data_IF_650136053789
#
_entry.id   IF_650136053789
#
_cell.length_a   1.000
_cell.length_b   1.000
_cell.length_c   1.000
_cell.angle_alpha   90.00
_cell.angle_beta   90.00
_cell.angle_gamma   90.00
#
_symmetry.space_group_name_H-M   'P 1'
#
loop_
_entity.id
_entity.type
_entity.pdbx_description
1 polymer ?
#
# COMPACT_ATOMS: atom_id res chain seq x y z
N UNK A 1 3.39 -25.49 5.48
CA UNK A 1 2.11 -25.44 5.95
C UNK A 1 1.85 -23.82 6.69
N UNK A 2 1.99 -22.60 5.86
CA UNK A 2 1.63 -21.57 6.12
C UNK A 2 0.62 -20.92 4.61
N UNK A 3 0.95 -21.62 3.72
CA UNK A 3 -0.12 -21.00 2.67
C UNK A 3 -1.75 -21.24 2.70
N UNK A 4 -1.71 -22.66 3.51
CA UNK A 4 -3.37 -22.80 3.85
C UNK A 4 -3.98 -21.54 4.88
N UNK A 5 -2.77 -21.14 5.93
CA UNK A 5 -3.84 -19.75 6.68
C UNK A 5 -3.63 -18.59 5.90
N UNK A 6 -3.03 -17.95 5.15
CA UNK A 6 -3.39 -16.93 4.55
C UNK A 6 -3.36 -16.25 3.13
N UNK A 7 -3.48 -17.84 2.30
CA UNK A 7 -3.59 -17.92 1.00
C UNK A 7 -2.58 -16.82 0.46
N UNK A 8 -3.18 -16.71 -1.00
CA UNK A 8 -1.96 -15.81 -1.68
C UNK A 8 -2.48 -14.55 -1.69
N UNK A 9 -1.70 -14.13 -1.06
CA UNK A 9 -1.27 -12.00 -1.00
C UNK A 9 -1.00 -11.61 -2.42
N UNK A 10 -1.57 -11.04 -2.92
CA UNK A 10 -0.62 -9.68 -3.76
C UNK A 10 -0.84 -8.60 -3.74
N UNK A 11 0.16 -7.57 -3.85
CA UNK A 11 0.66 -5.97 -3.83
C UNK A 11 0.30 -5.88 -4.58
N UNK A 12 -0.33 -4.95 -5.41
CA UNK A 12 -0.05 -4.03 -6.45
C UNK A 12 -0.14 -2.46 -6.64
N UNK A 13 0.43 -1.64 -7.51
CA UNK A 13 0.86 -0.86 -7.27
C UNK A 13 0.34 -0.29 -8.68
N UNK A 14 -0.63 0.90 -9.04
CA UNK A 14 -1.33 0.94 -9.90
C UNK A 14 -1.07 2.54 -10.34
N UNK A 15 -0.46 3.01 -11.45
CA UNK A 15 -0.68 4.42 -12.00
C UNK A 15 -2.28 4.94 -11.64
N UNK A 16 -2.56 6.05 -11.58
CA UNK A 16 -3.77 6.50 -11.65
C UNK A 16 -3.92 7.65 -11.94
N UNK A 17 -4.60 7.56 -13.38
CA UNK A 17 -4.51 8.81 -14.14
C UNK A 17 -3.36 9.77 -15.00
N UNK A 18 -4.12 10.94 -15.72
CA UNK A 18 -2.85 11.30 -16.14
C UNK A 18 -1.64 12.39 -14.95
N UNK A 19 -0.97 12.57 -15.64
CA UNK A 19 0.13 13.09 -14.67
C UNK A 19 0.17 14.11 -13.51
N UNK A 20 -1.63 14.55 -14.43
CA UNK A 20 -1.84 15.82 -13.29
C UNK A 20 -2.88 15.68 -11.93
N UNK A 21 -3.60 14.44 -12.49
CA UNK A 21 -4.42 13.97 -11.27
C UNK A 21 -3.66 13.15 -9.86
N UNK A 22 -4.79 13.86 -8.75
CA UNK A 22 -4.68 13.41 -7.55
C UNK A 22 -5.64 12.62 -7.65
N UNK A 23 -5.77 11.48 -6.66
CA UNK A 23 -4.53 10.72 -6.55
C UNK A 23 -3.83 10.12 -7.80
N UNK A 24 -2.73 10.24 -7.86
CA UNK A 24 -1.54 9.76 -8.89
C UNK A 24 -1.15 7.84 -8.93
N UNK A 25 -1.38 7.65 -7.88
CA UNK A 25 -1.10 6.08 -7.85
C UNK A 25 -2.19 5.84 -6.83
N UNK A 26 -2.25 4.21 -6.92
CA UNK A 26 -3.33 3.70 -5.79
C UNK A 26 -2.32 2.12 -5.84
N UNK A 27 -2.55 2.12 -4.65
CA UNK A 27 -1.79 0.57 -3.99
C UNK A 27 -3.38 -0.33 -3.74
N UNK A 28 -3.44 -1.59 -4.27
CA UNK A 28 -4.25 -2.75 -3.84
C UNK A 28 -3.78 -3.92 -2.86
N UNK A 29 -4.40 -4.58 -2.09
CA UNK A 29 -3.68 -5.57 -1.95
C UNK A 29 -5.23 -6.79 -1.85
N UNK A 30 -4.77 -7.72 -2.81
CA UNK A 30 -5.65 -9.03 -3.06
C UNK A 30 -5.00 -9.99 -2.09
N UNK A 31 -6.04 -11.02 -2.17
CA UNK A 31 -5.92 -11.95 -1.14
C UNK A 31 -6.84 -13.13 -2.55
N UNK A 32 -6.51 -14.16 -2.20
CA UNK A 32 -7.36 -15.23 -2.50
C UNK A 32 -6.88 -16.62 -1.46
N UNK A 33 -8.22 -17.54 -1.14
CA UNK A 33 -8.05 -18.12 -0.06
C UNK A 33 -7.80 -17.88 1.33
N UNK A 34 -7.68 -18.42 2.15
CA UNK A 34 -7.05 -18.85 3.60
C UNK A 34 -8.11 -18.48 4.36
N UNK A 35 -8.34 -18.29 5.87
CA UNK A 35 -8.55 -18.28 7.25
C UNK A 35 -8.84 -16.84 7.26
N UNK A 36 -9.73 -16.21 8.00
CA UNK A 36 -9.67 -14.71 8.32
C UNK A 36 -8.75 -13.95 8.82
N UNK A 37 -7.97 -13.05 8.66
CA UNK A 37 -6.63 -12.42 8.89
C UNK A 37 -7.09 -10.86 9.07
N UNK A 38 -6.50 -10.66 10.25
CA UNK A 38 -6.19 -9.14 9.96
C UNK A 38 -4.73 -8.33 9.47
N UNK A 39 -4.92 -7.52 8.94
CA UNK A 39 -4.09 -6.99 8.09
C UNK A 39 -3.38 -5.58 8.23
N UNK A 40 -2.30 -5.19 8.29
CA UNK A 40 -1.27 -4.26 8.55
C UNK A 40 -1.23 -3.42 7.29
N UNK A 41 -1.16 -2.40 6.87
CA UNK A 41 -0.30 -2.13 5.72
C UNK A 41 0.18 -0.78 6.01
N UNK A 42 1.43 -0.34 5.81
CA UNK A 42 1.95 1.06 5.91
C UNK A 42 2.60 1.33 4.64
N UNK A 43 2.90 2.29 4.55
CA UNK A 43 3.50 3.06 2.98
C UNK A 43 3.99 4.53 3.52
N UNK A 44 5.41 4.77 3.02
CA UNK A 44 6.49 5.82 3.41
C UNK A 44 6.56 5.80 1.85
N UNK A 45 6.80 7.48 1.63
CA UNK A 45 7.52 8.10 0.64
C UNK A 45 8.50 8.23 1.23
N UNK A 46 10.14 8.02 0.86
CA UNK A 46 11.67 8.14 1.00
C UNK A 46 11.81 9.39 0.14
N UNK A 47 12.71 10.45 0.96
CA UNK A 47 13.16 11.79 0.26
C UNK A 47 14.64 10.96 -0.30
N UNK A 48 15.10 11.74 -0.74
CA UNK A 48 16.94 11.83 -1.78
C UNK A 48 17.82 10.64 -0.63
N UNK A 49 17.70 10.89 0.32
CA UNK A 49 18.87 10.39 1.52
C UNK A 49 18.45 9.24 2.16
N UNK A 50 17.31 8.75 1.82
CA UNK A 50 16.68 7.28 1.93
C UNK A 50 15.48 7.61 3.25
N UNK A 51 15.89 8.18 3.73
CA UNK A 51 14.38 8.70 5.10
C UNK A 51 13.28 8.53 5.19
N UNK A 52 12.22 8.06 5.78
CA UNK A 52 10.72 7.91 5.99
C UNK A 52 10.34 9.20 6.02
N UNK A 53 9.21 9.44 5.06
CA UNK A 53 8.62 10.75 5.16
C UNK A 53 7.08 10.40 5.37
N UNK A 54 6.35 10.91 6.18
CA UNK A 54 4.76 11.19 5.66
C UNK A 54 4.47 9.41 5.98
N UNK A 55 4.76 8.67 6.79
CA UNK A 55 4.06 7.90 6.82
C UNK A 55 2.47 7.45 7.05
N UNK A 56 1.87 7.01 6.41
CA UNK A 56 0.67 6.36 6.47
C UNK A 56 0.49 5.01 6.86
N UNK A 57 -0.86 5.01 7.47
CA UNK A 57 -0.60 2.81 7.71
C UNK A 57 -2.48 3.12 8.10
N UNK A 58 -3.23 1.45 7.42
CA UNK A 58 -4.42 1.21 7.71
C UNK A 58 -4.23 -0.13 8.08
N UNK A 59 -5.49 -0.29 8.74
CA UNK A 59 -5.96 -1.58 9.00
C UNK A 59 -6.95 -2.15 8.62
N UNK A 60 -7.34 -3.31 8.37
CA UNK A 60 -7.75 -4.17 7.33
C UNK A 60 -8.03 -5.83 7.72
N UNK A 61 -9.08 -6.49 7.66
CA UNK A 61 -9.57 -7.80 7.64
C UNK A 61 -9.89 -8.22 6.29
N UNK A 62 -9.22 -9.71 5.91
CA UNK A 62 -9.49 -10.67 5.03
C UNK A 62 -10.45 -11.38 5.60
N UNK A 63 -11.95 -11.92 5.19
CA UNK A 63 -13.16 -12.63 5.65
C UNK A 63 -12.71 -13.89 5.24
N UNK A 64 -13.26 -15.03 5.87
CA UNK A 64 -12.39 -16.28 4.68
C UNK A 64 -14.21 -16.42 4.00
N UNK A 65 -13.27 -16.06 2.77
CA UNK A 65 -13.92 -16.62 1.95
C UNK A 65 -13.60 -17.39 0.40
N UNK A 66 -13.96 -18.11 -0.43
CA UNK A 66 -13.12 -18.84 -1.33
C UNK A 66 -13.02 -18.08 -2.14
N UNK A 67 -13.09 -16.67 -2.65
CA UNK A 67 -13.17 -15.43 -3.46
C UNK A 67 -11.89 -14.84 -3.40
N UNK A 68 -11.62 -13.83 -4.82
CA UNK A 68 -10.91 -13.25 -4.34
C UNK A 68 -11.38 -11.80 -3.60
N UNK A 69 -10.61 -11.57 -2.61
CA UNK A 69 -11.11 -10.18 -1.77
C UNK A 69 -10.21 -9.04 -2.10
N UNK A 70 -10.31 -7.88 -2.47
CA UNK A 70 -9.35 -7.02 -2.51
C UNK A 70 -9.91 -5.55 -1.77
N UNK A 71 -8.75 -5.11 -0.76
CA UNK A 71 -8.47 -4.02 -0.31
C UNK A 71 -7.78 -2.78 -1.09
N UNK A 72 -8.34 -1.51 -0.51
CA UNK A 72 -7.47 -0.30 -1.42
C UNK A 72 -6.73 0.29 -0.14
N UNK A 73 -5.55 0.63 -0.45
CA UNK A 73 -5.02 1.85 0.13
C UNK A 73 -5.82 3.14 0.04
N UNK A 74 -5.71 4.03 1.11
CA UNK A 74 -6.08 4.78 0.96
C UNK A 74 -5.73 6.00 0.38
N UNK A 75 -5.71 7.44 -0.62
CA UNK A 75 -4.69 7.94 -1.06
C UNK A 75 -3.53 8.81 -0.62
N UNK A 76 -2.62 7.89 -0.70
CA UNK A 76 -1.74 8.65 0.47
C UNK A 76 -0.86 10.32 0.81
N UNK A 77 -1.68 11.20 -0.25
CA UNK A 77 -1.84 12.55 0.10
C UNK A 77 -2.57 13.18 -0.81
N UNK A 78 -2.47 14.24 -0.50
CA UNK A 78 -3.49 15.58 -1.55
C UNK A 78 -2.52 16.22 -2.13
N UNK A 79 -2.76 16.77 -3.35
CA UNK A 79 -1.74 17.36 -4.09
C UNK A 79 -1.24 18.76 -3.77
N UNK A 80 -1.23 19.28 -2.94
CA UNK A 80 -1.03 20.57 -2.60
C UNK A 80 0.07 20.10 -1.69
N UNK A 81 0.50 19.09 -0.67
CA UNK A 81 1.53 18.47 -0.39
C UNK A 81 2.67 17.85 -1.11
N UNK A 82 2.14 16.74 -2.17
CA UNK A 82 3.22 16.57 -3.34
C UNK A 82 3.60 18.25 -3.37
N UNK A 83 3.28 18.63 -4.23
CA UNK A 83 4.09 19.89 -4.90
C UNK A 83 4.93 20.52 -3.78
N UNK A 84 4.91 20.50 -2.89
CA UNK A 84 5.76 21.22 -1.55
C UNK A 84 7.00 19.99 -1.61
N UNK A 85 7.05 19.05 -1.75
CA UNK A 85 7.97 17.86 -1.41
C UNK A 85 8.65 17.34 -2.79
N UNK A 86 8.65 17.84 -4.29
CA UNK A 86 9.15 17.27 -5.23
C UNK A 86 10.63 17.30 -5.32
N UNK A 87 10.82 18.74 -4.94
CA UNK A 87 12.49 18.42 -4.87
C UNK A 87 13.52 17.56 -3.51
N UNK A 88 11.79 17.31 -2.56
CA UNK A 88 13.18 16.52 -1.38
C UNK A 88 12.81 14.95 -1.90
N UNK A 89 11.49 14.60 -2.45
CA UNK A 89 11.28 12.88 -2.82
C UNK A 89 11.95 12.74 -4.20
N UNK A 90 11.98 13.35 -5.15
CA UNK A 90 12.26 12.92 -6.63
C UNK A 90 13.43 13.13 -6.42
N UNK A 91 14.63 11.87 -6.61
CA UNK A 91 15.76 12.10 -6.94
C UNK A 91 15.52 11.07 -8.52
N UNK A 92 16.57 12.24 -9.71
CA UNK A 92 16.11 12.04 -11.01
C UNK A 92 14.63 11.34 -11.22
N UNK A 93 13.98 11.89 -11.11
CA UNK A 93 12.40 11.99 -11.19
C UNK A 93 11.91 10.30 -10.50
N UNK A 94 12.87 10.16 -10.11
CA UNK A 94 12.23 9.05 -9.11
C UNK A 94 11.41 8.90 -7.70
N UNK A 95 10.45 8.75 -7.59
CA UNK A 95 9.59 7.98 -6.28
C UNK A 95 9.76 6.97 -5.62
N UNK A 96 10.59 7.21 -4.58
CA UNK A 96 10.92 5.55 -3.88
C UNK A 96 9.94 5.53 -2.91
N UNK A 97 9.40 4.48 -2.35
CA UNK A 97 8.08 4.08 -1.62
C UNK A 97 8.59 2.94 -0.45
N UNK A 98 8.57 3.31 0.77
CA UNK A 98 9.13 1.72 1.58
C UNK A 98 7.29 1.46 1.87
N UNK A 99 7.27 0.23 1.59
CA UNK A 99 5.80 -0.89 2.13
C UNK A 99 6.19 -1.75 3.20
N UNK A 100 5.27 -1.62 4.15
CA UNK A 100 4.98 -2.57 5.05
C UNK A 100 3.87 -3.05 5.58
N UNK A 101 3.90 -4.96 4.90
CA UNK A 101 2.72 -5.07 5.02
C UNK A 101 3.11 -6.66 6.15
N UNK A 102 2.24 -6.48 7.15
CA UNK A 102 1.99 -7.51 7.91
C UNK A 102 0.31 -8.08 8.06
N UNK A 103 0.38 -9.46 8.48
CA UNK A 103 -0.85 -10.32 8.48
C UNK A 103 -0.88 -11.44 9.47
N UNK A 104 -1.61 -11.65 10.57
CA UNK A 104 -2.10 -12.22 11.61
C UNK A 104 -3.02 -12.80 11.56
N UNK A 105 -3.36 -14.48 12.12
CA UNK A 105 -4.69 -15.24 12.33
C UNK A 105 -4.95 -15.47 13.40
N UNK A 106 -6.08 -15.23 14.03
CA UNK A 106 -6.83 -14.92 15.11
C UNK A 106 -6.62 -16.97 15.54
N UNK A 107 -6.06 -17.71 16.39
CA UNK A 107 -6.00 -18.60 16.78
C UNK A 107 -7.65 -19.25 17.09
#
# INVERSE_FOLDING_TARGET
MRFELYGKVVLELNSVGAINSAPQFSIKISRTGGERCYCTFKVSPLDVDGKVVNEESDEFVFEKEDGSQTWKFPPITNKSKWIGYKTLLLSEDTLSLKCYFAISWEQ
#
